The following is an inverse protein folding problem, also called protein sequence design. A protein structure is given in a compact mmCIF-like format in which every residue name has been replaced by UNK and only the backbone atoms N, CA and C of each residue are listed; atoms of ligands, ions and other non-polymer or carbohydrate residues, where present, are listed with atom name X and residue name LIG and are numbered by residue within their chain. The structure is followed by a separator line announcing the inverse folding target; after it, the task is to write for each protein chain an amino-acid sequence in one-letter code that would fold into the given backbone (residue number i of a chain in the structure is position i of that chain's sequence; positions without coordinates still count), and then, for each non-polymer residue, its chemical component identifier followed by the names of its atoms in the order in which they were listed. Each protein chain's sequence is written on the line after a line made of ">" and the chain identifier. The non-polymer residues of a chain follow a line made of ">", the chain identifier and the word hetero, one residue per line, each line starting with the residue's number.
data_IF_483556886511
#
_entry.id   IF_483556886511
#
_cell.length_a   1.000
_cell.length_b   1.000
_cell.length_c   1.000
_cell.angle_alpha   90.00
_cell.angle_beta   90.00
_cell.angle_gamma   90.00
#
_symmetry.space_group_name_H-M   'P 1'
#
loop_
_entity.id
_entity.type
_entity.pdbx_description
1 polymer ?
#
# COMPACT_ATOMS: atom_id res chain seq x y z
N UNK A 1 -19.28 -30.89 -18.14
CA UNK A 1 -19.01 -30.81 -16.27
C UNK A 1 -17.70 -30.18 -16.24
N UNK A 2 -17.26 -28.70 -16.12
CA UNK A 2 -16.40 -28.11 -15.99
C UNK A 2 -16.10 -28.52 -14.67
N UNK A 3 -14.91 -29.17 -14.75
CA UNK A 3 -14.81 -29.02 -12.74
C UNK A 3 -13.74 -27.17 -12.57
N UNK A 4 -14.59 -26.83 -11.54
CA UNK A 4 -13.90 -25.93 -10.85
C UNK A 4 -12.96 -26.39 -10.16
N UNK A 5 -11.89 -26.18 -9.91
CA UNK A 5 -10.55 -26.50 -8.73
C UNK A 5 -10.58 -25.27 -7.85
N UNK A 6 -11.22 -25.27 -7.20
CA UNK A 6 -11.19 -24.23 -5.98
C UNK A 6 -10.12 -24.89 -5.17
N UNK A 7 -8.96 -24.02 -5.11
CA UNK A 7 -7.98 -24.04 -3.72
C UNK A 7 -8.22 -23.25 -2.87
N UNK A 8 -8.85 -24.02 -2.65
CA UNK A 8 -8.94 -23.62 -0.47
C UNK A 8 -7.89 -23.27 0.36
N UNK A 9 -6.75 -22.20 0.03
CA UNK A 9 -5.47 -22.32 1.05
C UNK A 9 -6.15 -21.94 2.19
N UNK A 10 -6.10 -22.88 3.30
CA UNK A 10 -6.47 -22.64 4.72
C UNK A 10 -5.24 -21.71 5.39
N UNK A 11 -5.38 -20.93 5.14
CA UNK A 11 -3.91 -19.81 5.84
C UNK A 11 -5.03 -19.58 7.02
N UNK A 12 -4.83 -19.92 8.45
CA UNK A 12 -4.64 -20.04 9.72
C UNK A 12 -3.48 -19.40 10.53
N UNK A 13 -2.63 -19.73 9.75
CA UNK A 13 -1.20 -19.68 10.46
C UNK A 13 0.18 -18.56 9.83
N UNK A 14 -0.84 -18.07 8.44
CA UNK A 14 0.62 -17.10 7.77
C UNK A 14 0.44 -15.06 9.08
N UNK A 15 -0.29 -15.18 9.69
CA UNK A 15 -0.63 -14.14 10.03
C UNK A 15 0.77 -13.92 11.47
N UNK A 16 1.23 -14.97 11.94
CA UNK A 16 2.32 -14.68 12.39
C UNK A 16 4.06 -14.27 12.43
N UNK A 17 4.03 -14.45 10.61
CA UNK A 17 5.28 -14.56 9.99
C UNK A 17 5.58 -12.94 9.20
N UNK A 18 4.49 -12.18 8.87
CA UNK A 18 4.49 -11.09 8.74
C UNK A 18 5.02 -9.55 9.31
N UNK A 19 4.80 -9.77 10.89
CA UNK A 19 5.59 -8.89 11.40
C UNK A 19 6.91 -8.76 10.76
N UNK A 20 7.75 -9.55 10.94
CA UNK A 20 9.14 -9.39 10.86
C UNK A 20 10.06 -9.06 9.40
N UNK A 21 9.34 -8.60 8.65
CA UNK A 21 9.81 -8.06 6.78
C UNK A 21 9.21 -6.82 7.09
N UNK A 22 9.76 -5.64 8.04
CA UNK A 22 9.92 -4.07 7.97
C UNK A 22 10.99 -3.97 7.20
N UNK A 23 10.94 -3.70 6.25
CA UNK A 23 12.41 -3.13 5.25
C UNK A 23 11.98 -1.45 5.57
N UNK A 24 13.37 -1.12 6.52
CA UNK A 24 13.00 0.53 6.76
C UNK A 24 14.15 1.12 5.51
N UNK A 25 12.80 1.82 5.00
CA UNK A 25 12.90 2.53 4.25
C UNK A 25 13.73 3.77 4.27
N UNK A 26 15.13 4.50 3.58
CA UNK A 26 15.30 6.00 4.15
C UNK A 26 14.88 6.63 2.97
N UNK A 27 14.11 7.79 2.83
CA UNK A 27 13.69 8.61 2.32
C UNK A 27 14.85 9.98 1.89
N UNK A 28 15.42 10.06 0.58
CA UNK A 28 16.13 11.56 0.46
C UNK A 28 15.13 12.58 -0.04
N UNK A 29 14.85 13.49 0.90
CA UNK A 29 14.05 14.81 0.27
C UNK A 29 14.93 15.73 -0.74
N UNK A 30 14.30 16.32 -1.60
CA UNK A 30 15.13 17.07 -2.73
C UNK A 30 15.23 18.54 -2.31
N UNK A 31 16.97 18.76 -2.37
CA UNK A 31 17.24 20.27 -1.99
C UNK A 31 16.88 21.55 -1.45
N UNK A 32 15.80 21.82 -2.19
CA UNK A 32 14.96 23.13 -2.24
C UNK A 32 14.56 23.61 -0.80
N UNK A 33 14.17 22.71 0.28
CA UNK A 33 13.84 22.89 1.49
C UNK A 33 15.41 22.98 2.84
N UNK A 34 16.09 22.38 2.54
CA UNK A 34 17.06 22.54 3.15
C UNK A 34 18.06 23.40 3.40
N UNK A 35 18.05 24.59 2.24
CA UNK A 35 18.82 25.84 2.21
C UNK A 35 18.02 26.67 3.03
N UNK A 36 16.64 26.65 3.70
CA UNK A 36 16.29 27.29 4.08
C UNK A 36 16.20 27.81 6.04
N UNK A 37 17.06 26.40 6.22
CA UNK A 37 16.97 25.90 7.95
C UNK A 37 18.24 26.04 7.99
N UNK A 38 19.50 26.51 7.51
CA UNK A 38 20.70 26.81 7.94
C UNK A 38 21.50 25.38 8.78
N UNK A 39 20.68 24.48 8.56
CA UNK A 39 21.38 22.78 8.92
C UNK A 39 21.63 22.38 7.79
N UNK A 40 23.20 21.62 7.88
CA UNK A 40 23.28 20.72 7.20
C UNK A 40 22.48 19.64 6.73
N UNK A 41 22.72 19.48 5.25
CA UNK A 41 20.92 19.24 4.59
C UNK A 41 21.37 16.97 4.98
N UNK A 42 20.64 17.02 6.15
CA UNK A 42 20.76 15.58 6.50
C UNK A 42 19.65 15.51 6.29
N UNK A 43 19.26 14.57 5.16
CA UNK A 43 18.33 13.85 4.82
C UNK A 43 17.28 13.59 5.88
N UNK A 44 15.90 14.15 6.10
CA UNK A 44 14.94 13.89 6.91
C UNK A 44 14.37 12.52 6.77
N UNK A 45 14.89 11.51 8.17
CA UNK A 45 14.17 10.64 7.81
C UNK A 45 12.71 10.38 8.53
N UNK A 46 12.10 10.10 7.42
CA UNK A 46 10.73 9.61 7.81
C UNK A 46 10.54 8.48 8.61
N UNK A 47 9.69 8.21 9.56
CA UNK A 47 9.62 7.78 10.36
C UNK A 47 8.53 6.38 9.84
N UNK A 48 8.49 5.32 10.44
CA UNK A 48 7.46 4.67 10.07
C UNK A 48 6.38 5.21 10.75
N UNK A 49 4.87 5.56 10.24
CA UNK A 49 3.54 5.56 11.13
C UNK A 49 3.16 4.52 12.03
N UNK A 50 3.39 2.75 11.19
CA UNK A 50 3.06 1.51 11.91
C UNK A 50 3.93 0.65 11.64
N UNK A 51 3.98 -0.12 12.53
CA UNK A 51 4.94 -1.34 12.73
C UNK A 51 4.07 -2.93 12.06
N UNK A 52 4.13 -3.17 10.58
CA UNK A 52 3.46 -4.28 10.16
C UNK A 52 1.54 -3.81 9.77
N UNK A 53 2.36 -3.08 8.87
CA UNK A 53 1.03 -1.93 7.90
C UNK A 53 0.59 -3.69 6.64
N UNK A 54 -0.33 -4.12 6.60
CA UNK A 54 -0.81 -4.68 6.37
C UNK A 54 -2.20 -4.03 4.97
N UNK A 55 -2.42 -5.57 4.17
CA UNK A 55 -3.77 -5.03 2.89
C UNK A 55 -3.99 -5.76 2.29
N UNK A 56 -5.07 -6.02 2.10
CA UNK A 56 -6.06 -6.97 1.16
C UNK A 56 -6.91 -6.13 0.01
N UNK A 57 -7.90 -7.20 -0.96
CA UNK A 57 -8.72 -6.55 -1.78
C UNK A 57 -9.62 -6.98 -1.38
N UNK A 58 -10.85 -6.22 -1.84
CA UNK A 58 -11.87 -6.43 -1.81
C UNK A 58 -12.45 -6.10 -3.92
N UNK A 59 -13.19 -7.19 -4.01
CA UNK A 59 -13.88 -6.64 -5.30
C UNK A 59 -15.25 -6.48 -5.37
N UNK A 60 -15.71 -5.68 -5.81
CA UNK A 60 -17.31 -4.85 -5.57
C UNK A 60 -17.47 -5.24 -7.26
N UNK A 61 -18.53 -6.15 -7.62
CA UNK A 61 -19.07 -7.02 -8.51
C UNK A 61 -20.40 -6.19 -8.76
N UNK A 62 -21.12 -5.34 -8.09
CA UNK A 62 -21.94 -4.75 -8.28
C UNK A 62 -22.23 -3.82 -9.96
N UNK A 63 -21.19 -3.37 -10.74
CA UNK A 63 -21.56 -3.45 -11.91
C UNK A 63 -20.76 -4.30 -12.62
N UNK A 64 -21.33 -5.50 -12.39
CA UNK A 64 -21.10 -7.31 -12.93
C UNK A 64 -19.61 -7.73 -13.29
N UNK A 65 -19.18 -9.11 -13.70
CA UNK A 65 -18.28 -9.74 -13.49
C UNK A 65 -16.96 -9.09 -14.85
N UNK A 66 -17.86 -8.54 -15.31
CA UNK A 66 -16.51 -8.16 -16.91
C UNK A 66 -16.11 -6.37 -16.38
N UNK A 67 -16.71 -5.94 -15.45
CA UNK A 67 -15.92 -4.74 -14.68
C UNK A 67 -15.72 -4.69 -13.22
N UNK A 68 -15.29 -5.57 -12.79
CA UNK A 68 -15.26 -5.35 -11.08
C UNK A 68 -14.39 -4.08 -10.80
N UNK A 69 -15.18 -3.49 -9.61
CA UNK A 69 -14.26 -2.31 -8.86
C UNK A 69 -13.10 -2.98 -7.76
N UNK A 70 -11.59 -2.78 -8.08
CA UNK A 70 -10.84 -3.36 -7.19
C UNK A 70 -10.55 -2.56 -5.69
N UNK A 71 -10.67 -3.06 -4.85
CA UNK A 71 -10.33 -1.93 -3.81
C UNK A 71 -9.41 -2.49 -3.02
N UNK A 72 -8.18 -1.71 -3.18
CA UNK A 72 -7.17 -2.04 -2.20
C UNK A 72 -6.99 -1.34 -0.98
N UNK A 73 -7.35 -2.37 0.08
CA UNK A 73 -7.86 -2.18 1.48
C UNK A 73 -6.49 -2.19 2.12
N UNK A 74 -6.63 -0.83 3.34
CA UNK A 74 -5.49 -0.95 3.99
C UNK A 74 -5.95 -1.68 5.55
N UNK A 75 -5.34 -2.02 6.17
CA UNK A 75 -5.09 -2.58 7.80
C UNK A 75 -4.45 -2.20 8.62
N UNK A 76 -4.52 -0.96 9.29
CA UNK A 76 -3.47 -0.26 9.90
C UNK A 76 -3.78 -1.56 11.05
N UNK A 77 -2.68 -1.49 11.97
CA UNK A 77 -2.65 -2.22 13.09
C UNK A 77 -3.11 -1.81 14.27
N UNK A 78 -3.91 -2.64 15.26
CA UNK A 78 -4.50 -2.07 16.03
C UNK A 78 -3.29 -1.37 17.54
N UNK A 79 -3.29 -0.42 17.73
CA UNK A 79 -2.16 -0.31 18.19
C UNK A 79 -1.69 1.92 18.62
N UNK A 80 -0.53 2.17 19.19
CA UNK A 80 -0.83 3.64 19.94
C UNK A 80 -0.64 4.57 18.65
N UNK A 81 -1.59 4.81 17.64
CA UNK A 81 -1.49 6.18 16.64
C UNK A 81 -2.29 6.96 17.79
N UNK A 82 -2.68 7.92 17.43
CA UNK A 82 -4.01 9.07 17.95
C UNK A 82 -4.96 9.04 16.89
N UNK A 83 -5.70 8.66 16.93
CA UNK A 83 -7.19 8.92 16.03
C UNK A 83 -7.39 9.84 15.10
N UNK A 84 -6.73 11.17 15.78
CA UNK A 84 -6.85 12.53 15.18
C UNK A 84 -6.19 12.47 13.93
N UNK A 85 -5.21 11.99 13.90
CA UNK A 85 -3.93 11.89 12.87
C UNK A 85 -4.91 11.65 11.65
N UNK A 86 -4.76 12.63 10.55
CA UNK A 86 -5.00 12.42 9.24
C UNK A 86 -3.65 11.52 8.47
N UNK A 87 -4.35 11.16 7.07
CA UNK A 87 -3.81 10.37 6.41
C UNK A 87 -4.32 9.86 4.91
N UNK A 88 -3.27 10.00 4.10
CA UNK A 88 -3.47 9.64 2.73
C UNK A 88 -3.07 8.43 2.38
N UNK A 89 -3.97 7.59 2.02
CA UNK A 89 -3.82 6.15 1.11
C UNK A 89 -3.44 6.06 -0.39
N UNK A 90 -2.55 5.39 -0.50
CA UNK A 90 -1.80 5.31 -2.07
C UNK A 90 -1.47 3.73 -2.38
N UNK A 91 -2.15 2.97 -3.60
CA UNK A 91 -1.41 2.07 -3.56
C UNK A 91 -0.38 2.68 -5.01
N UNK A 92 0.60 1.34 -4.57
CA UNK A 92 2.16 1.07 -5.46
C UNK A 92 1.50 0.26 -6.19
N UNK A 93 1.89 0.03 -7.91
CA UNK A 93 1.64 -0.88 -8.20
C UNK A 93 2.97 -1.25 -8.97
N UNK A 94 3.49 -2.10 -8.80
CA UNK A 94 4.95 -2.41 -9.88
C UNK A 94 4.53 -3.45 -10.99
N UNK A 95 5.03 -2.60 -12.24
CA UNK A 95 4.46 -3.72 -13.56
C UNK A 95 5.07 -4.83 -13.74
N UNK A 96 5.20 -5.83 -13.59
CA UNK A 96 5.83 -7.22 -13.99
C UNK A 96 6.22 -7.33 -15.55
N UNK A 97 7.36 -7.95 -15.68
CA UNK A 97 7.58 -8.66 -17.17
C UNK A 97 6.80 -10.32 -17.35
N UNK A 98 6.75 -10.84 -16.17
CA UNK A 98 6.43 -12.13 -16.33
C UNK A 98 5.14 -12.21 -14.75
N UNK A 99 4.14 -12.49 -14.83
CA UNK A 99 3.72 -13.07 -13.57
C UNK A 99 4.25 -13.93 -12.55
N UNK A 100 5.05 -14.46 -13.13
CA UNK A 100 5.68 -15.48 -11.96
C UNK A 100 6.74 -14.94 -11.45
N UNK A 101 7.70 -13.39 -12.20
CA UNK A 101 8.52 -13.14 -11.44
C UNK A 101 8.17 -12.07 -10.40
N UNK A 102 7.85 -12.51 -8.95
CA UNK A 102 7.12 -11.56 -8.12
C UNK A 102 8.92 -11.04 -7.72
N UNK A 103 9.74 -11.84 -8.01
CA UNK A 103 10.82 -11.39 -7.10
C UNK A 103 12.06 -10.32 -7.76
N UNK A 104 12.01 -10.15 -8.88
CA UNK A 104 12.26 -8.67 -9.73
C UNK A 104 11.85 -7.38 -9.18
N UNK A 105 12.80 -6.58 -9.47
CA UNK A 105 12.12 -4.86 -9.24
C UNK A 105 12.64 -4.18 -10.14
N UNK A 106 12.27 -4.74 -11.82
CA UNK A 106 12.81 -4.13 -12.75
C UNK A 106 11.80 -3.09 -13.37
N UNK A 107 11.13 -3.48 -12.87
CA UNK A 107 9.52 -2.45 -13.24
C UNK A 107 9.14 -1.34 -12.91
N UNK A 108 8.99 -0.13 -13.54
CA UNK A 108 8.48 1.67 -12.85
C UNK A 108 7.10 0.96 -12.06
N UNK A 109 7.28 1.98 -10.53
CA UNK A 109 6.13 1.92 -9.75
C UNK A 109 4.93 3.33 -10.09
N UNK A 110 4.30 2.79 -10.47
CA UNK A 110 2.42 3.53 -10.55
C UNK A 110 2.61 3.88 -9.06
N UNK A 111 2.37 4.95 -8.78
CA UNK A 111 1.08 5.58 -7.69
C UNK A 111 -0.46 5.80 -7.66
N UNK A 112 -0.92 5.18 -7.55
CA UNK A 112 -2.39 5.58 -7.46
C UNK A 112 -3.12 5.89 -6.55
N UNK A 113 -3.58 7.29 -6.26
CA UNK A 113 -4.02 7.50 -4.71
C UNK A 113 -5.52 8.22 -4.71
N UNK A 114 -6.39 8.31 -3.81
CA UNK A 114 -7.12 9.33 -4.00
C UNK A 114 -6.61 10.58 -3.30
N UNK A 115 -8.17 11.39 -3.30
CA UNK A 115 -7.53 12.61 -2.71
C UNK A 115 -8.15 12.65 -1.16
N UNK A 116 -8.79 11.51 -0.90
CA UNK A 116 -9.46 11.23 0.23
C UNK A 116 -8.69 11.62 1.38
N UNK A 117 -8.90 12.27 2.31
CA UNK A 117 -7.94 11.97 3.65
C UNK A 117 -8.85 11.18 4.64
N UNK A 118 -8.12 10.30 5.05
CA UNK A 118 -8.66 9.34 6.28
C UNK A 118 -8.01 9.66 7.61
N UNK A 119 -9.15 9.57 9.02
CA UNK A 119 -8.81 9.80 9.94
C UNK A 119 -9.07 8.68 10.74
N UNK A 120 -8.94 7.97 12.05
CA UNK A 120 -9.02 6.70 12.67
C UNK A 120 -8.82 5.72 12.01
N UNK A 121 -7.74 5.61 10.71
CA UNK A 121 -7.36 4.19 10.03
C UNK A 121 -7.41 2.82 10.87
N UNK A 122 -7.39 2.83 11.79
CA UNK A 122 -7.69 1.37 12.95
C UNK A 122 -9.23 1.04 12.85
N UNK A 123 -9.80 2.14 12.83
CA UNK A 123 -11.19 1.62 12.77
C UNK A 123 -12.09 1.83 11.26
N UNK A 124 -11.78 2.57 10.60
CA UNK A 124 -12.32 3.05 9.37
C UNK A 124 -10.98 2.82 8.05
N UNK A 125 -11.16 1.63 7.64
CA UNK A 125 -9.95 0.72 7.13
C UNK A 125 -10.08 1.83 5.64
N UNK A 126 -8.83 2.50 5.01
CA UNK A 126 -8.57 3.30 3.85
C UNK A 126 -8.72 2.52 3.20
N UNK A 127 -9.56 3.00 1.85
CA UNK A 127 -9.56 2.03 0.66
C UNK A 127 -9.25 2.71 -0.81
N UNK A 128 -8.43 2.61 -1.32
CA UNK A 128 -8.30 2.78 -3.32
C UNK A 128 -9.10 2.21 -4.16
N UNK A 129 -9.62 2.48 -4.60
CA UNK A 129 -10.60 1.74 -5.74
C UNK A 129 -10.25 2.07 -7.33
N UNK A 130 -10.14 0.96 -7.88
CA UNK A 130 -9.42 1.19 -9.20
C UNK A 130 -9.79 0.22 -10.28
N UNK A 131 -10.10 0.34 -11.66
CA UNK A 131 -10.59 -0.10 -12.35
C UNK A 131 -9.74 -1.24 -12.90
N UNK A 132 -9.86 -2.74 -13.33
CA UNK A 132 -9.08 -3.27 -14.20
C UNK A 132 -7.90 -2.74 -15.04
N UNK A 133 -8.75 -1.88 -16.11
CA UNK A 133 -8.24 -1.59 -17.10
C UNK A 133 -7.46 -0.32 -16.84
N UNK A 134 -7.24 0.38 -15.69
CA UNK A 134 -6.11 0.94 -15.29
C UNK A 134 -4.99 0.57 -14.41
N UNK A 135 -4.83 -0.61 -14.48
CA UNK A 135 -3.51 -2.14 -14.12
C UNK A 135 -3.46 -3.05 -15.21
N UNK A 136 -1.83 -2.65 -14.96
CA UNK A 136 -1.39 -3.75 -15.78
C UNK A 136 -1.79 -5.28 -15.72
N UNK A 137 -1.21 -5.77 -16.88
CA UNK A 137 -1.82 -7.35 -17.25
C UNK A 137 -0.82 -8.02 -16.01
N UNK A 138 0.18 -8.34 -15.73
CA UNK A 138 1.61 -8.59 -14.77
C UNK A 138 1.59 -7.58 -13.68
N UNK A 139 1.47 -7.47 -12.67
CA UNK A 139 2.17 -6.74 -11.69
C UNK A 139 1.96 -7.11 -10.57
N UNK A 140 2.46 -6.18 -9.39
CA UNK A 140 2.84 -6.93 -7.61
C UNK A 140 2.24 -5.40 -7.21
N UNK A 141 1.65 -5.14 -6.16
CA UNK A 141 1.49 -4.04 -5.40
C UNK A 141 1.62 -4.06 -3.89
N UNK A 142 1.65 -2.80 -3.75
CA UNK A 142 1.35 -2.67 -1.72
C UNK A 142 1.00 -1.43 -1.82
N UNK A 143 0.38 -1.17 -0.65
CA UNK A 143 0.09 0.20 -0.10
C UNK A 143 0.91 0.87 0.50
N UNK A 144 0.46 2.29 0.74
CA UNK A 144 1.50 3.66 1.32
C UNK A 144 0.23 4.19 2.00
N UNK A 145 0.91 4.37 3.61
CA UNK A 145 0.23 5.22 3.96
C UNK A 145 1.29 6.54 4.84
N UNK A 146 0.45 7.62 4.35
CA UNK A 146 1.10 8.65 4.66
C UNK A 146 0.69 9.56 5.73
N UNK A 147 0.91 10.08 6.49
CA UNK A 147 0.70 11.20 7.81
C UNK A 147 0.69 12.52 7.18
N UNK A 148 -0.52 12.72 6.64
CA UNK A 148 -0.75 14.66 6.35
C UNK A 148 -0.61 15.90 7.71
N UNK A 149 0.41 16.48 7.50
CA UNK A 149 0.33 17.32 7.98
C UNK A 149 0.53 18.91 7.14
N UNK A 150 1.15 19.97 8.16
CA UNK A 150 1.29 21.53 7.54
C UNK A 150 2.57 21.60 6.87
N UNK A 151 3.65 20.38 7.20
CA UNK A 151 4.94 20.49 6.72
C UNK A 151 5.82 19.03 6.71
N UNK A 152 5.43 18.37 5.17
CA UNK A 152 5.90 17.06 5.03
C UNK A 152 5.39 16.22 5.51
N UNK A 153 5.24 15.06 4.86
CA UNK A 153 4.59 13.41 5.40
C UNK A 153 5.81 13.72 6.87
N UNK A 154 4.36 13.88 8.02
CA UNK A 154 4.98 13.22 9.32
C UNK A 154 5.84 11.72 9.71
N UNK A 155 5.17 10.86 8.90
CA UNK A 155 5.58 9.87 9.21
C UNK A 155 5.18 8.64 7.25
N UNK A 156 5.86 7.93 7.01
CA UNK A 156 5.02 7.09 6.40
C UNK A 156 5.32 5.46 6.31
N UNK A 157 3.94 4.71 5.91
CA UNK A 157 4.45 3.13 6.33
C UNK A 157 3.91 2.25 4.89
N UNK A 158 4.77 1.32 4.32
CA UNK A 158 4.46 0.19 3.48
C UNK A 158 4.17 -0.98 3.92
N UNK A 159 2.82 -1.23 3.38
CA UNK A 159 2.98 -3.10 3.42
C UNK A 159 3.72 -3.63 2.46
N UNK A 160 3.94 -4.88 3.31
CA UNK A 160 4.70 -5.74 1.93
C UNK A 160 4.10 -5.76 0.27
N UNK A 161 4.93 -5.98 -0.44
CA UNK A 161 4.74 -6.59 -1.89
C UNK A 161 3.94 -7.87 -1.93
N UNK A 162 2.44 -7.83 -2.40
CA UNK A 162 1.52 -8.59 -2.97
C UNK A 162 1.53 -8.97 -4.15
N UNK A 163 1.21 -10.24 -4.74
CA UNK A 163 0.88 -10.29 -5.70
C UNK A 163 -0.70 -10.29 -5.97
N UNK A 164 -0.56 -9.68 -7.99
CA UNK A 164 -1.80 -9.27 -8.70
C UNK A 164 -2.59 -10.23 -8.07
N UNK A 165 -4.18 -9.87 -7.68
CA UNK A 165 -5.26 -11.01 -7.78
C UNK A 165 -5.33 -11.58 -9.05
N UNK A 166 -5.63 -12.89 -9.08
CA UNK A 166 -5.73 -13.84 -10.52
C UNK A 166 -7.08 -13.72 -10.78
N UNK A 167 -7.60 -13.18 -12.55
CA UNK A 167 -8.48 -12.50 -12.91
C UNK A 167 -9.08 -13.62 -13.94
#
# INVERSE_FOLDING_TARGET
>A
MLFFASCSVDDSADIVNQQNATEATTFSVNDSIASRLGTTAQAATVSDCFKGLAGHINLDVSAGLNNPVINFVSDAPAGTINPNWSFLVKVEIQQLSDCEDFSSNTGSVITISNSTVYTNVVATHPAVSVLPSQLPACYKWRITLERTGKFAPVCKSYSSWYDAPLF
#
